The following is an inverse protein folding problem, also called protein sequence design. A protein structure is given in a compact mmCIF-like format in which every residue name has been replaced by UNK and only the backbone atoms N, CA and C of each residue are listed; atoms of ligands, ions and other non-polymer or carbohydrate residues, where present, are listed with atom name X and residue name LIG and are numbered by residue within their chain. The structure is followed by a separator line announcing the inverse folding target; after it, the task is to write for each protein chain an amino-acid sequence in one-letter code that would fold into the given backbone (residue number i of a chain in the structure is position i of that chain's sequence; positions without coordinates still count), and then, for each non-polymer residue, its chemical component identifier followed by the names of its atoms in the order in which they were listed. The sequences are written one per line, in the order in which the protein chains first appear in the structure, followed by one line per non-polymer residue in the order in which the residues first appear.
data_IF_745924737201
#
_entry.id   IF_745924737201
#
_cell.length_a   1.000
_cell.length_b   1.000
_cell.length_c   1.000
_cell.angle_alpha   90.00
_cell.angle_beta   90.00
_cell.angle_gamma   90.00
#
_symmetry.space_group_name_H-M   'P 1'
#
loop_
_entity.id
_entity.type
_entity.pdbx_description
1 polymer ?
#
# COMPACT_ATOMS: atom_id res chain seq x y z
N UNK A 1 22.65 11.38 4.96
CA UNK A 1 21.72 11.93 4.54
C UNK A 1 20.37 12.09 5.27
N UNK A 2 19.63 11.22 6.75
CA UNK A 2 19.06 10.88 7.16
C UNK A 2 19.70 11.85 8.42
N UNK A 3 20.41 11.80 8.86
CA UNK A 3 20.74 13.48 10.02
C UNK A 3 20.51 14.35 9.55
N UNK A 4 21.14 14.67 8.32
CA UNK A 4 20.54 16.21 8.01
C UNK A 4 18.86 16.20 7.50
N UNK A 5 18.08 15.21 7.04
CA UNK A 5 17.09 15.20 6.92
C UNK A 5 16.16 15.82 8.14
N UNK A 6 16.49 15.50 9.39
CA UNK A 6 16.43 15.29 10.74
C UNK A 6 16.48 16.34 11.20
N UNK A 7 17.43 17.35 11.10
CA UNK A 7 17.80 19.04 11.39
C UNK A 7 16.68 19.82 10.62
N UNK A 8 16.79 19.42 9.00
CA UNK A 8 15.31 20.47 8.32
C UNK A 8 14.62 20.08 8.97
N UNK A 9 13.89 18.74 9.15
CA UNK A 9 12.82 19.07 10.18
C UNK A 9 12.46 19.39 11.45
N UNK A 10 13.83 19.77 12.56
CA UNK A 10 13.64 20.11 13.84
C UNK A 10 13.41 21.77 13.41
N UNK A 11 13.63 21.78 12.48
CA UNK A 11 13.82 23.64 12.16
C UNK A 11 12.13 23.77 11.52
N UNK A 12 11.31 23.03 11.32
CA UNK A 12 9.99 22.74 11.08
C UNK A 12 9.06 22.53 11.84
N UNK A 13 9.60 22.17 12.77
CA UNK A 13 9.26 21.65 14.26
C UNK A 13 8.31 20.29 14.13
N UNK A 14 8.85 19.54 12.94
CA UNK A 14 8.66 17.70 12.87
C UNK A 14 9.26 17.06 13.66
N UNK A 15 9.45 16.24 14.76
CA UNK A 15 10.08 15.22 15.37
C UNK A 15 9.88 14.03 14.90
N UNK A 16 10.94 13.26 14.74
CA UNK A 16 10.69 11.76 13.80
C UNK A 16 11.01 11.20 15.05
N UNK A 17 10.37 10.18 15.80
CA UNK A 17 11.06 8.93 16.95
C UNK A 17 11.90 7.66 16.47
N UNK A 18 11.44 7.67 15.71
CA UNK A 18 12.55 6.44 14.98
C UNK A 18 12.93 6.36 13.74
N UNK A 19 14.39 6.10 13.16
CA UNK A 19 14.65 6.09 11.87
C UNK A 19 15.51 5.17 11.66
N UNK A 20 15.53 4.30 10.70
CA UNK A 20 15.57 2.86 10.30
C UNK A 20 16.15 2.60 8.31
N UNK A 21 17.13 2.09 8.18
CA UNK A 21 17.26 1.40 7.04
C UNK A 21 16.23 0.02 7.48
N UNK A 22 15.58 0.09 5.69
CA UNK A 22 14.57 -1.39 5.44
C UNK A 22 15.47 -2.07 4.89
N UNK A 23 14.94 -3.32 3.92
CA UNK A 23 15.24 -4.71 3.47
C UNK A 23 15.83 -3.92 2.31
N UNK A 24 15.12 -2.95 1.36
CA UNK A 24 15.69 -2.54 0.04
C UNK A 24 17.02 -1.59 -0.07
N UNK A 25 17.66 -1.74 -0.92
CA UNK A 25 18.55 -0.71 -1.31
C UNK A 25 18.43 0.66 -1.15
N UNK A 26 19.43 0.90 0.22
CA UNK A 26 18.81 2.79 0.72
C UNK A 26 17.79 2.97 0.64
N UNK A 27 16.73 2.19 1.39
CA UNK A 27 15.31 2.42 2.07
C UNK A 27 15.40 3.06 2.97
N UNK A 28 15.12 4.17 3.45
CA UNK A 28 15.04 4.45 4.70
C UNK A 28 13.56 5.58 5.47
N UNK A 29 13.00 4.08 6.71
CA UNK A 29 12.00 4.60 7.17
C UNK A 29 12.20 5.65 7.84
N UNK A 30 11.15 6.64 7.86
CA UNK A 30 10.82 7.90 9.44
C UNK A 30 9.67 8.05 9.75
N UNK A 31 9.45 7.08 11.04
CA UNK A 31 8.46 7.47 11.80
C UNK A 31 8.01 8.60 12.90
N UNK A 32 7.60 10.09 12.40
CA UNK A 32 7.00 11.16 12.94
C UNK A 32 6.68 10.60 14.30
N UNK A 33 6.33 11.70 15.35
CA UNK A 33 6.00 11.44 16.53
C UNK A 33 4.29 12.23 16.14
N UNK A 34 3.21 11.02 16.76
CA UNK A 34 1.98 11.39 16.31
C UNK A 34 1.25 13.08 16.71
N UNK A 35 0.49 13.53 16.38
CA UNK A 35 -0.18 14.79 16.06
C UNK A 35 -1.50 14.72 16.03
N UNK A 36 -2.43 15.84 15.98
CA UNK A 36 -3.70 15.90 15.54
C UNK A 36 -3.93 15.67 13.98
N UNK A 37 -4.68 15.08 13.80
CA UNK A 37 -4.79 14.13 12.26
C UNK A 37 -4.33 15.50 11.13
N UNK A 38 -4.87 16.66 11.32
CA UNK A 38 -4.88 17.70 10.38
C UNK A 38 -3.32 18.39 10.53
N UNK A 39 -2.60 18.55 11.59
CA UNK A 39 -1.42 18.71 11.67
C UNK A 39 -0.62 17.57 11.10
N UNK A 40 -0.30 16.19 11.41
CA UNK A 40 -0.26 15.11 10.94
C UNK A 40 -0.02 14.73 9.54
N UNK A 41 -1.10 15.70 8.93
CA UNK A 41 -1.23 15.36 7.24
C UNK A 41 -0.26 16.38 6.24
N UNK A 42 -0.12 18.15 7.51
CA UNK A 42 1.20 18.98 7.30
C UNK A 42 2.06 18.79 7.30
N UNK A 43 2.50 17.77 8.50
CA UNK A 43 3.84 16.83 8.67
C UNK A 43 4.11 16.18 7.55
N UNK A 44 3.08 15.20 7.33
CA UNK A 44 3.60 14.52 6.41
C UNK A 44 3.94 14.82 4.62
N UNK A 45 3.29 16.32 4.63
CA UNK A 45 4.00 16.45 3.13
C UNK A 45 5.44 17.29 3.52
N UNK A 46 5.62 17.77 4.35
CA UNK A 46 6.73 18.47 5.03
C UNK A 46 7.89 17.61 4.87
N UNK A 47 7.79 16.25 5.32
CA UNK A 47 8.19 15.26 5.44
C UNK A 47 8.78 14.49 3.82
N UNK A 48 7.94 14.58 3.03
CA UNK A 48 8.13 14.26 1.89
C UNK A 48 8.51 15.30 0.97
N UNK A 49 8.42 16.70 1.16
CA UNK A 49 9.24 17.36 0.50
C UNK A 49 10.92 17.27 0.96
N UNK A 50 11.23 17.60 2.65
CA UNK A 50 12.61 17.23 2.94
C UNK A 50 13.37 16.38 2.65
N UNK A 51 12.37 15.25 2.76
CA UNK A 51 12.97 13.60 2.01
C UNK A 51 14.06 14.45 0.76
N UNK A 52 13.36 15.04 -0.16
CA UNK A 52 13.30 15.25 -1.58
C UNK A 52 14.30 16.45 -1.27
N UNK A 53 14.19 17.22 -1.36
CA UNK A 53 15.01 18.56 -0.84
C UNK A 53 16.90 18.00 -0.34
N UNK A 54 16.67 17.29 0.34
CA UNK A 54 17.84 16.87 1.67
C UNK A 54 18.55 15.80 0.58
N UNK A 55 17.71 15.31 0.03
CA UNK A 55 18.85 13.95 -0.89
C UNK A 55 19.42 14.88 -2.37
N UNK A 56 18.76 15.62 -2.82
CA UNK A 56 19.40 16.10 -3.83
C UNK A 56 20.88 17.44 -3.49
N UNK A 57 20.46 17.76 -2.27
CA UNK A 57 21.60 18.05 -1.62
C UNK A 57 23.10 17.34 -1.55
N UNK A 58 23.13 15.71 -0.93
CA UNK A 58 23.44 14.70 -1.05
C UNK A 58 23.87 14.07 -2.23
N UNK A 59 23.54 14.56 -3.36
CA UNK A 59 24.14 13.99 -4.89
C UNK A 59 22.79 12.43 -4.84
N UNK A 60 21.61 12.37 -4.37
CA UNK A 60 21.26 11.09 -4.37
C UNK A 60 19.48 11.90 -5.10
N UNK A 61 19.30 11.10 -5.54
CA UNK A 61 17.59 11.07 -6.02
C UNK A 61 16.71 10.06 -5.10
N UNK A 62 15.87 11.09 -4.26
CA UNK A 62 14.58 10.27 -3.43
C UNK A 62 13.63 9.87 -4.38
N UNK A 63 13.15 8.26 -4.64
CA UNK A 63 11.81 8.40 -5.34
C UNK A 63 10.88 7.63 -3.64
N UNK A 64 10.13 8.28 -3.94
CA UNK A 64 8.62 7.98 -3.28
C UNK A 64 7.75 6.86 -3.93
N UNK A 65 8.38 5.78 -3.74
CA UNK A 65 7.68 5.19 -4.65
C UNK A 65 7.96 3.51 -4.08
N UNK A 66 6.30 2.62 -4.38
CA UNK A 66 6.22 1.92 -3.32
C UNK A 66 7.15 0.40 -4.00
N UNK A 67 7.90 0.25 -5.14
CA UNK A 67 8.51 -0.77 -5.71
C UNK A 67 9.49 -0.51 -6.63
N UNK A 68 10.31 0.30 -6.17
CA UNK A 68 11.59 0.57 -7.16
C UNK A 68 12.39 0.29 -7.85
N UNK A 69 12.11 -1.55 -7.01
CA UNK A 69 13.16 -2.43 -7.59
C UNK A 69 11.90 -3.95 -7.65
N UNK A 70 12.07 -4.52 -8.60
CA UNK A 70 11.86 -5.74 -8.24
C UNK A 70 11.84 -6.84 -7.83
N UNK A 71 11.37 -7.95 -7.82
CA UNK A 71 11.60 -8.57 -6.52
C UNK A 71 12.11 -8.65 -4.72
N UNK A 72 12.14 -7.05 -4.57
CA UNK A 72 12.49 -6.75 -3.45
C UNK A 72 11.32 -5.75 -2.42
N UNK A 73 11.25 -6.30 -1.64
CA UNK A 73 10.53 -5.09 -0.65
C UNK A 73 10.70 -4.28 -0.50
N UNK A 74 9.43 -3.49 -0.62
CA UNK A 74 9.27 -1.79 -0.90
C UNK A 74 8.07 -1.62 0.01
N UNK A 75 7.78 -0.64 0.29
CA UNK A 75 6.57 -0.10 1.13
C UNK A 75 5.78 1.44 0.94
N UNK A 76 4.85 1.39 1.48
CA UNK A 76 3.87 2.86 1.29
C UNK A 76 4.44 3.58 2.97
N UNK A 77 3.36 4.08 3.34
CA UNK A 77 3.01 4.63 4.62
C UNK A 77 2.38 3.60 5.08
N UNK A 78 2.68 3.47 6.73
CA UNK A 78 1.72 3.22 7.82
C UNK A 78 1.05 4.07 8.56
N UNK A 79 -0.39 4.46 8.25
CA UNK A 79 -1.25 5.64 8.79
C UNK A 79 -1.53 5.14 10.47
N UNK A 80 -1.02 4.64 11.20
CA UNK A 80 -1.23 4.97 12.48
C UNK A 80 -2.17 5.58 12.86
N UNK A 81 -3.26 5.35 13.59
CA UNK A 81 -4.48 6.29 13.55
C UNK A 81 -5.54 5.66 14.92
N UNK A 82 -5.84 6.59 15.80
CA UNK A 82 -6.53 6.51 17.09
C UNK A 82 -7.16 7.57 17.26
N UNK A 83 -8.43 7.20 17.92
CA UNK A 83 -9.61 8.38 19.03
C UNK A 83 -9.15 8.77 20.55
N UNK A 84 -9.07 10.26 20.74
CA UNK A 84 -8.93 10.57 21.71
C UNK A 84 -9.70 11.37 22.28
N UNK A 85 -10.13 11.58 23.65
CA UNK A 85 -10.83 12.62 23.94
C UNK A 85 -10.23 13.71 24.58
N UNK A 86 -10.82 15.70 24.36
CA UNK A 86 -10.55 16.27 24.43
C UNK A 86 -9.46 16.67 25.76
N UNK A 87 -9.63 15.45 26.75
CA UNK A 87 -8.81 15.81 27.76
C UNK A 87 -7.81 14.32 27.48
N UNK A 88 -7.59 13.90 26.44
CA UNK A 88 -6.76 12.66 26.21
C UNK A 88 -6.53 11.44 26.41
N UNK A 89 -7.36 10.92 26.58
CA UNK A 89 -8.23 9.41 26.84
C UNK A 89 -7.84 8.93 25.59
N UNK A 90 -7.56 7.63 25.45
CA UNK A 90 -7.36 7.02 23.81
C UNK A 90 -8.57 6.12 24.14
N UNK A 91 -9.72 5.91 23.62
CA UNK A 91 -10.90 5.26 23.25
C UNK A 91 -10.20 4.21 23.20
N UNK A 92 -9.08 3.75 22.43
CA UNK A 92 -8.85 2.75 21.62
C UNK A 92 -7.36 1.74 22.52
N UNK A 93 -7.89 2.11 24.32
CA UNK A 93 -6.80 1.61 25.19
C UNK A 93 -7.64 0.37 25.51
N UNK A 94 -7.15 -0.97 25.42
CA UNK A 94 -8.35 -2.26 26.06
C UNK A 94 -7.87 -1.83 27.16
N UNK A 95 -7.00 -1.37 28.06
CA UNK A 95 -6.69 -1.83 29.57
C UNK A 95 -5.72 -3.05 29.72
N UNK A 96 -6.03 -2.92 31.40
CA UNK A 96 -5.51 -4.53 31.56
C UNK A 96 -5.89 -5.86 31.16
N UNK A 97 -7.43 -5.59 31.24
CA UNK A 97 -8.88 -6.28 31.21
C UNK A 97 -9.86 -6.14 30.16
N UNK A 98 -9.22 -6.20 28.75
CA UNK A 98 -10.42 -5.73 27.33
C UNK A 98 -11.56 -6.18 27.68
N UNK A 99 -11.98 -7.49 28.38
CA UNK A 99 -13.22 -7.34 28.49
C UNK A 99 -14.15 -7.36 29.17
N UNK A 100 -13.42 -6.38 30.35
CA UNK A 100 -14.30 -5.56 31.57
C UNK A 100 -14.61 -4.18 30.61
N UNK A 101 -13.70 -3.81 29.90
CA UNK A 101 -13.54 -2.22 29.13
C UNK A 101 -14.94 -2.15 27.83
N UNK A 102 -15.88 -1.99 28.47
CA UNK A 102 -17.39 -1.75 27.70
C UNK A 102 -17.13 -0.66 26.57
N UNK A 103 -16.57 0.62 27.27
CA UNK A 103 -16.35 1.70 26.41
C UNK A 103 -15.29 0.96 25.00
N UNK A 104 -14.38 0.41 25.28
CA UNK A 104 -13.58 0.52 24.49
C UNK A 104 -14.43 -0.74 23.33
N UNK A 105 -14.97 -1.65 23.92
CA UNK A 105 -15.50 -2.92 22.93
C UNK A 105 -16.30 -1.96 22.34
N UNK A 106 -17.25 -1.14 22.60
CA UNK A 106 -18.25 -0.41 22.29
C UNK A 106 -17.14 0.39 20.93
N UNK A 107 -16.60 0.87 21.14
CA UNK A 107 -15.96 1.91 19.88
C UNK A 107 -15.02 0.64 19.07
N UNK A 108 -14.77 -0.17 19.68
CA UNK A 108 -14.01 -0.98 18.77
C UNK A 108 -15.48 -1.76 17.95
N UNK A 109 -16.23 -2.39 18.01
CA UNK A 109 -17.10 -3.12 16.98
C UNK A 109 -17.63 -1.79 16.58
N UNK A 110 -18.06 -0.15 16.55
CA UNK A 110 -18.07 0.70 15.42
C UNK A 110 -17.15 0.70 15.15
N UNK A 111 -16.19 1.02 14.66
CA UNK A 111 -14.89 0.98 13.81
C UNK A 111 -14.91 -0.75 13.26
N UNK A 112 -15.02 -1.80 13.55
CA UNK A 112 -15.00 -3.27 12.90
C UNK A 112 -16.56 -2.97 11.69
N UNK A 113 -17.40 -1.97 12.09
CA UNK A 113 -19.10 -1.75 11.79
C UNK A 113 -18.02 -1.02 10.12
N UNK A 114 -17.80 0.25 10.53
CA UNK A 114 -17.73 1.64 9.67
C UNK A 114 -17.06 0.76 9.01
N UNK A 115 -15.78 0.07 9.18
CA UNK A 115 -14.38 -0.72 8.20
C UNK A 115 -15.10 -1.42 6.72
N UNK A 116 -16.34 -2.87 7.43
CA UNK A 116 -16.88 -3.69 6.80
C UNK A 116 -18.09 -3.07 5.76
N UNK A 117 -18.49 -1.93 6.51
CA UNK A 117 -19.55 -1.15 5.77
C UNK A 117 -18.86 -0.50 4.36
N UNK A 118 -17.75 0.36 4.88
CA UNK A 118 -17.28 1.32 3.69
C UNK A 118 -15.78 0.94 3.31
N UNK A 119 -15.42 -0.95 3.24
CA UNK A 119 -14.50 -1.21 3.03
C UNK A 119 -13.82 -0.66 1.25
N UNK A 120 -15.04 -0.50 0.48
CA UNK A 120 -14.85 -0.23 -0.71
C UNK A 120 -14.13 1.15 -1.13
N UNK A 121 -14.63 1.93 -0.01
CA UNK A 121 -14.52 3.79 0.14
C UNK A 121 -13.24 3.56 0.85
N UNK A 122 -12.65 2.85 1.82
CA UNK A 122 -11.60 2.91 2.51
C UNK A 122 -10.37 2.67 1.48
N UNK A 123 -10.78 1.28 0.98
CA UNK A 123 -9.97 1.25 -0.41
C UNK A 123 -9.57 1.94 -1.23
N UNK A 124 -10.44 3.01 -2.32
CA UNK A 124 -10.46 3.91 -2.73
C UNK A 124 -9.33 4.78 -2.06
N UNK A 125 -9.88 5.05 -1.21
CA UNK A 125 -8.40 6.54 -0.48
C UNK A 125 -7.72 6.08 -0.47
N UNK A 126 -6.55 5.06 -0.73
CA UNK A 126 -5.29 4.66 -0.27
C UNK A 126 -5.19 4.14 -1.99
N UNK A 127 -5.79 4.09 -3.16
CA UNK A 127 -5.92 3.71 -4.37
C UNK A 127 -5.03 5.15 -5.07
N UNK A 128 -3.80 4.71 -6.23
CA UNK A 128 -2.76 5.30 -6.65
C UNK A 128 -1.88 4.26 -7.24
N UNK A 129 -2.08 5.07 -8.69
CA UNK A 129 -1.00 4.21 -9.63
C UNK A 129 0.35 3.76 -9.04
N UNK A 130 1.17 4.09 -7.88
CA UNK A 130 2.21 3.45 -7.55
C UNK A 130 1.96 2.35 -7.64
N UNK A 131 0.83 2.58 -5.98
CA UNK A 131 0.27 1.68 -5.22
C UNK A 131 -0.51 0.10 -5.89
N UNK A 132 -0.36 0.30 -7.40
CA UNK A 132 -1.62 -1.21 -7.99
C UNK A 132 0.27 -1.82 -8.47
N UNK A 133 1.68 -1.14 -8.19
CA UNK A 133 2.88 -2.34 -8.03
C UNK A 133 2.82 -3.42 -7.13
N UNK A 134 2.62 -2.68 -5.80
CA UNK A 134 2.51 -2.88 -4.57
C UNK A 134 1.69 -3.83 -3.70
N UNK A 135 0.67 -3.43 -3.74
CA UNK A 135 -0.42 -4.21 -3.22
C UNK A 135 -0.12 -5.57 -3.23
N UNK A 136 -0.24 -6.81 -2.46
CA UNK A 136 -0.29 -8.59 -2.29
C UNK A 136 0.70 -9.13 -2.24
N UNK A 137 2.07 -8.34 -2.13
CA UNK A 137 2.97 -9.10 -1.91
C UNK A 137 4.38 -8.02 -1.35
N UNK A 138 5.32 -8.98 -0.57
CA UNK A 138 6.77 -7.82 -0.37
C UNK A 138 6.40 -6.76 0.63
N UNK A 139 6.12 -7.38 2.05
CA UNK A 139 5.16 -6.55 3.32
C UNK A 139 3.95 -5.61 2.77
N UNK A 140 3.88 -5.21 1.40
CA UNK A 140 2.89 -4.67 1.26
C UNK A 140 1.11 -5.05 1.55
N UNK A 141 0.25 -5.01 2.61
CA UNK A 141 -1.33 -5.39 2.51
C UNK A 141 -1.69 -6.43 0.93
N UNK A 142 -2.71 -6.88 1.08
CA UNK A 142 -3.10 -7.45 -0.23
C UNK A 142 -4.32 -5.96 -0.71
N UNK A 143 -5.02 -6.44 -1.54
CA UNK A 143 -6.26 -5.16 -2.11
C UNK A 143 -7.51 -5.74 -1.18
N UNK A 144 -7.80 -6.96 -0.24
CA UNK A 144 -8.56 -6.86 0.28
C UNK A 144 -8.52 -6.12 1.52
N UNK A 145 -9.57 -5.79 1.85
CA UNK A 145 -10.17 -4.70 2.95
C UNK A 145 -10.01 -6.23 4.24
N UNK A 146 -9.10 -6.14 5.24
CA UNK A 146 -9.40 -6.96 6.54
C UNK A 146 -8.96 -6.38 7.85
N UNK A 147 -9.26 -6.49 8.99
CA UNK A 147 -8.93 -5.92 10.14
C UNK A 147 -8.27 -6.88 11.06
N UNK A 148 -7.06 -6.91 11.45
CA UNK A 148 -6.42 -7.89 12.23
C UNK A 148 -6.89 -7.25 13.71
N UNK A 149 -7.29 -8.10 14.37
CA UNK A 149 -6.62 -7.72 16.29
C UNK A 149 -6.43 -8.55 16.90
N UNK A 150 -5.43 -9.41 16.81
CA UNK A 150 -4.72 -10.37 17.39
C UNK A 150 -5.85 -10.99 18.74
N UNK A 151 -5.00 -12.87 18.70
CA UNK A 151 -5.83 -13.72 19.34
C UNK A 151 -6.66 -13.38 20.84
N UNK A 152 -5.84 -12.49 21.42
CA UNK A 152 -6.97 -11.50 22.61
C UNK A 152 -7.78 -11.24 22.47
N UNK A 153 -8.48 -10.45 21.64
CA UNK A 153 -9.12 -9.56 20.86
C UNK A 153 -10.00 -10.53 20.04
N UNK A 154 -9.76 -10.94 19.32
CA UNK A 154 -10.76 -12.41 18.40
C UNK A 154 -11.21 -12.95 19.94
N UNK A 155 -10.54 -13.61 20.52
CA UNK A 155 -11.04 -14.69 21.81
C UNK A 155 -12.51 -13.61 22.54
N UNK A 156 -11.85 -12.38 22.74
CA UNK A 156 -13.17 -11.64 23.51
C UNK A 156 -14.14 -11.52 22.59
N UNK A 157 -13.74 -11.16 21.20
CA UNK A 157 -15.18 -11.02 20.56
C UNK A 157 -16.32 -12.21 19.99
N UNK A 158 -15.15 -13.53 20.35
CA UNK A 158 -15.60 -14.65 19.87
C UNK A 158 -16.35 -15.39 20.91
N UNK A 159 -16.67 -14.78 22.57
CA UNK A 159 -16.95 -14.94 23.35
C UNK A 159 -18.38 -14.13 23.53
N UNK A 160 -18.06 -12.53 22.84
CA UNK A 160 -19.62 -11.76 23.09
C UNK A 160 -20.38 -12.17 22.06
N UNK A 161 -19.70 -12.85 20.89
CA UNK A 161 -20.85 -13.43 19.87
C UNK A 161 -21.16 -14.65 20.43
N UNK A 162 -20.56 -15.62 20.87
CA UNK A 162 -21.21 -16.78 21.40
C UNK A 162 -21.93 -16.52 22.34
N UNK A 163 -21.97 -16.02 23.34
CA UNK A 163 -22.79 -15.76 24.94
C UNK A 163 -23.21 -14.68 25.22
N UNK A 164 -22.93 -13.56 24.56
CA UNK A 164 -23.18 -12.36 24.88
C UNK A 164 -22.52 -11.51 25.80
N UNK A 165 -21.63 -12.22 26.58
CA UNK A 165 -20.40 -11.41 27.02
C UNK A 165 -19.36 -12.29 27.24
N UNK A 166 -18.12 -11.32 27.43
CA UNK A 166 -16.98 -11.98 27.44
C UNK A 166 -16.29 -11.73 29.15
N UNK A 167 -16.27 -12.96 29.46
CA UNK A 167 -15.75 -13.39 30.95
C UNK A 167 -14.33 -13.60 31.25
N UNK A 168 -13.57 -13.14 30.30
CA UNK A 168 -11.78 -12.89 30.48
C UNK A 168 -11.19 -12.86 29.34
N UNK A 169 -9.92 -12.86 29.40
CA UNK A 169 -9.27 -11.97 28.09
C UNK A 169 -8.02 -13.26 28.31
N UNK A 170 -7.25 -13.84 27.24
CA UNK A 170 -6.16 -14.62 27.12
C UNK A 170 -5.04 -13.25 27.50
N UNK A 171 -4.57 -14.10 28.83
CA UNK A 171 -3.00 -13.32 29.23
C UNK A 171 -2.19 -13.59 28.50
N UNK A 172 -0.88 -12.49 28.10
CA UNK A 172 -0.07 -13.27 26.96
C UNK A 172 0.74 -14.32 27.93
N UNK A 173 1.05 -15.39 27.11
CA UNK A 173 1.82 -16.29 27.59
C UNK A 173 3.64 -15.73 28.22
N UNK A 174 3.97 -16.33 28.99
CA UNK A 174 4.94 -15.96 29.63
C UNK A 174 6.23 -16.81 28.74
N UNK A 175 7.27 -16.05 28.19
CA UNK A 175 8.28 -16.39 27.24
C UNK A 175 9.48 -17.12 28.62
N UNK A 176 8.94 -18.32 28.52
CA UNK A 176 10.14 -19.15 29.32
C UNK A 176 11.22 -19.25 28.48
N UNK A 177 12.52 -18.04 28.58
CA UNK A 177 13.52 -17.83 28.02
C UNK A 177 14.58 -19.08 28.40
N UNK A 178 14.20 -19.78 29.33
CA UNK A 178 15.01 -21.43 29.97
C UNK A 178 15.99 -21.34 29.69
N UNK A 179 16.77 -19.62 30.41
CA UNK A 179 17.93 -18.99 31.13
C UNK A 179 17.95 -18.78 32.27
N UNK A 180 18.37 -19.19 33.36
CA UNK A 180 18.50 -19.00 34.66
C UNK A 180 18.38 -17.30 34.54
N UNK A 181 19.37 -16.76 34.32
CA UNK A 181 19.83 -15.42 33.83
C UNK A 181 18.89 -14.15 33.35
N UNK A 182 17.92 -14.84 32.45
CA UNK A 182 17.26 -13.68 31.53
C UNK A 182 15.95 -13.78 32.41
N UNK A 183 15.13 -12.35 32.88
CA UNK A 183 13.71 -12.53 33.40
C UNK A 183 12.75 -13.09 32.44
N UNK A 184 11.71 -13.80 32.95
CA UNK A 184 11.13 -14.45 31.97
C UNK A 184 9.98 -12.58 31.24
N UNK A 185 10.08 -12.73 30.59
CA UNK A 185 9.20 -11.79 29.64
C UNK A 185 7.72 -12.25 29.29
N UNK A 186 6.90 -11.54 29.52
CA UNK A 186 5.76 -11.62 28.93
C UNK A 186 5.94 -11.28 27.66
N UNK A 187 5.48 -12.36 26.85
CA UNK A 187 4.98 -11.99 25.02
C UNK A 187 4.27 -11.40 24.96
N UNK A 188 4.21 -9.85 24.30
CA UNK A 188 3.26 -9.37 23.88
C UNK A 188 2.04 -10.09 22.90
N UNK A 189 1.07 -9.63 23.48
CA UNK A 189 0.50 -10.46 23.52
C UNK A 189 -0.24 -9.92 21.48
N UNK A 190 0.63 -8.23 21.00
CA UNK A 190 0.05 -7.73 20.33
C UNK A 190 1.01 -8.49 19.05
N UNK A 191 0.71 -9.72 18.45
CA UNK A 191 1.47 -10.30 17.08
C UNK A 191 1.33 -8.93 15.94
N UNK A 192 2.39 -8.64 15.44
CA UNK A 192 2.32 -7.70 14.26
C UNK A 192 1.71 -9.21 12.91
N UNK A 193 0.61 -9.20 12.47
CA UNK A 193 0.28 -9.71 11.47
C UNK A 193 1.22 -8.31 10.26
N UNK A 194 1.94 -8.61 9.92
CA UNK A 194 2.44 -7.46 8.78
C UNK A 194 1.68 -7.82 7.03
N UNK A 195 0.91 -8.98 7.47
CA UNK A 195 -0.22 -8.83 5.86
C UNK A 195 -1.61 -8.19 6.37
N UNK A 196 -1.82 -7.62 7.10
CA UNK A 196 -3.25 -7.03 7.14
C UNK A 196 -3.07 -5.56 6.85
N UNK A 197 -3.95 -5.31 5.99
CA UNK A 197 -4.31 -4.20 5.71
C UNK A 197 -4.79 -2.93 6.64
N UNK A 198 -5.70 -3.65 7.72
CA UNK A 198 -6.18 -2.68 9.11
C UNK A 198 -5.52 -3.36 9.91
N UNK A 199 -4.69 -2.90 11.09
CA UNK A 199 -4.19 -3.79 11.90
C UNK A 199 -4.15 -2.95 13.15
N UNK A 200 -5.06 -3.82 14.25
CA UNK A 200 -4.83 -3.23 15.80
C UNK A 200 -3.13 -3.46 16.33
N UNK A 201 -2.94 -2.42 17.26
CA UNK A 201 -1.75 -2.70 17.39
C UNK A 201 -1.48 -2.21 18.89
N UNK A 202 -2.05 -2.91 19.82
CA UNK A 202 -2.06 -2.24 21.05
C UNK A 202 -3.10 -1.24 21.66
N UNK A 203 -2.95 0.23 20.89
CA UNK A 203 -3.47 0.97 21.36
C UNK A 203 -4.53 1.68 19.79
N UNK A 204 -4.12 1.47 18.78
CA UNK A 204 -4.12 2.41 17.61
C UNK A 204 -4.58 1.33 16.90
N UNK A 205 -4.75 1.57 15.69
CA UNK A 205 -4.89 0.77 14.29
C UNK A 205 -4.33 1.58 13.21
N UNK A 206 -3.57 0.49 12.81
CA UNK A 206 -2.42 1.08 11.42
C UNK A 206 -2.80 0.68 10.25
N UNK A 207 -3.27 1.95 9.16
CA UNK A 207 -3.87 1.72 7.64
C UNK A 207 -2.47 1.36 7.12
N UNK A 208 -2.38 0.00 6.62
CA UNK A 208 -0.91 -0.01 5.59
C UNK A 208 -1.02 0.22 4.29
N UNK A 209 -2.30 0.76 3.63
CA UNK A 209 -2.43 0.76 2.04
C UNK A 209 -1.67 2.19 1.48
N UNK A 210 -1.29 2.80 2.24
CA UNK A 210 -1.41 4.43 2.12
C UNK A 210 0.10 4.32 0.65
N UNK A 211 -0.13 4.81 0.06
CA UNK A 211 0.94 5.00 -1.56
C UNK A 211 2.06 6.01 -0.73
N UNK A 212 3.20 5.44 -1.12
CA UNK A 212 4.34 6.57 -0.65
C UNK A 212 4.63 7.80 -0.90
N UNK A 213 4.17 8.48 -1.97
CA UNK A 213 4.03 9.39 -2.74
C UNK A 213 2.83 10.19 -2.29
N UNK A 214 1.67 9.71 -1.26
CA UNK A 214 0.34 9.94 -1.13
C UNK A 214 0.39 10.57 -0.39
N UNK A 215 -0.54 11.89 0.16
CA UNK A 215 -1.37 12.29 1.22
C UNK A 215 -2.17 11.52 2.12
N UNK A 216 -1.61 11.11 3.21
CA UNK A 216 -2.44 10.84 4.54
C UNK A 216 -3.93 11.22 4.73
N UNK A 217 -3.95 12.67 3.68
CA UNK A 217 -5.45 13.23 4.28
C UNK A 217 -6.81 12.73 3.93
N UNK A 218 -6.49 11.98 2.67
CA UNK A 218 -8.12 11.07 2.09
C UNK A 218 -8.52 10.13 2.99
N UNK A 219 -7.39 9.39 3.52
CA UNK A 219 -7.14 7.99 4.45
C UNK A 219 -8.27 8.50 5.79
N UNK A 220 -7.34 9.77 6.58
CA UNK A 220 -7.70 10.19 7.87
C UNK A 220 -9.39 10.75 7.17
N UNK A 221 -9.83 11.17 6.32
CA UNK A 221 -11.18 11.96 5.98
C UNK A 221 -12.16 10.64 5.73
N UNK A 222 -11.63 9.83 5.43
CA UNK A 222 -12.40 8.43 5.12
C UNK A 222 -12.69 8.23 6.35
N UNK A 223 -12.00 7.87 6.84
CA UNK A 223 -11.50 6.63 8.52
C UNK A 223 -12.57 7.49 9.32
N UNK A 224 -12.10 9.15 9.69
CA UNK A 224 -12.96 10.31 10.26
C UNK A 224 -14.29 9.89 10.33
N UNK A 225 -15.02 9.87 9.10
CA UNK A 225 -16.65 9.86 8.63
C UNK A 225 -17.26 8.20 8.66
N UNK A 226 -16.28 7.72 7.96
CA UNK A 226 -16.84 6.34 8.54
C UNK A 226 -17.47 5.83 9.83
N UNK A 227 -16.34 5.94 10.83
CA UNK A 227 -16.42 6.24 12.01
C UNK A 227 -17.53 6.92 12.70
N UNK A 228 -17.37 8.05 12.24
CA UNK A 228 -18.59 8.91 12.55
C UNK A 228 -19.72 8.54 12.26
N UNK A 229 -20.46 8.14 11.41
CA UNK A 229 -21.51 7.46 11.18
C UNK A 229 -21.84 6.42 11.73
N UNK A 230 -21.08 5.37 12.06
CA UNK A 230 -21.02 4.27 13.24
C UNK A 230 -21.30 4.70 14.72
N UNK A 231 -20.68 6.04 15.08
CA UNK A 231 -20.91 6.35 16.54
C UNK A 231 -22.70 7.03 16.18
N UNK A 232 -22.56 7.68 15.13
CA UNK A 232 -23.83 8.57 15.48
C UNK A 232 -25.10 7.43 15.69
N UNK A 233 -25.04 6.26 14.97
CA UNK A 233 -26.11 5.17 14.31
C UNK A 233 -26.06 4.33 16.35
N UNK A 234 -25.00 4.25 16.64
CA UNK A 234 -24.93 3.66 17.61
C UNK A 234 -25.46 4.68 19.14
N UNK A 235 -25.52 6.13 18.84
CA UNK A 235 -25.84 6.77 19.63
C UNK A 235 -27.08 7.18 19.68
N UNK A 236 -27.86 7.28 18.24
CA UNK A 236 -29.45 7.34 18.09
C UNK A 236 -29.80 5.79 18.67
N UNK A 237 -29.51 4.54 18.87
CA UNK A 237 -29.60 3.45 19.60
C UNK A 237 -30.03 3.75 20.99
N UNK A 238 -28.53 3.97 21.19
CA UNK A 238 -28.44 3.72 23.04
C UNK A 238 -29.30 5.26 23.62
N UNK A 239 -29.47 6.45 23.05
CA UNK A 239 -30.56 7.45 23.30
C UNK A 239 -32.38 7.03 23.29
N UNK A 240 -32.26 6.04 23.27
CA UNK A 240 -33.42 5.71 23.26
C UNK A 240 -33.92 4.62 23.69
N UNK A 241 -32.81 3.84 24.17
CA UNK A 241 -32.78 2.84 25.10
C UNK A 241 -33.74 3.06 26.75
N UNK A 242 -34.35 2.18 27.17
CA UNK A 242 -34.94 2.36 28.61
C UNK A 242 -33.58 1.96 29.22
N UNK A 243 -33.38 0.80 28.91
CA UNK A 243 -31.84 0.03 30.04
C UNK A 243 -30.70 0.34 28.76
N UNK A 244 -29.63 1.44 29.22
CA UNK A 244 -28.78 1.75 28.82
C UNK A 244 -27.31 0.73 28.69
N UNK A 245 -27.37 0.33 29.99
CA UNK A 245 -26.06 -0.96 30.31
C UNK A 245 -27.05 -1.85 29.53
N UNK A 246 -27.52 -2.57 29.47
CA UNK A 246 -28.82 -4.04 28.84
C UNK A 246 -28.15 -3.21 27.04
N UNK A 247 -28.65 -2.09 26.49
CA UNK A 247 -28.51 -1.81 25.54
C UNK A 247 -27.12 -1.52 24.79
N UNK A 248 -26.02 -1.18 25.49
CA UNK A 248 -25.19 -1.31 25.04
C UNK A 248 -24.07 -2.31 24.81
N UNK A 249 -24.82 -3.52 25.85
CA UNK A 249 -24.07 -4.77 25.67
C UNK A 249 -24.77 -5.61 24.06
N UNK A 250 -26.23 -5.00 24.15
CA UNK A 250 -26.94 -5.92 22.97
C UNK A 250 -26.36 -5.48 21.86
N UNK A 251 -26.18 -3.59 21.89
CA UNK A 251 -25.58 -3.28 20.69
C UNK A 251 -24.04 -3.95 20.40
N UNK A 252 -23.09 -4.17 21.42
CA UNK A 252 -21.77 -4.83 21.07
C UNK A 252 -21.74 -5.83 20.33
N UNK A 253 -22.41 -6.74 20.92
CA UNK A 253 -22.56 -8.46 20.62
C UNK A 253 -23.45 -8.01 19.31
N UNK A 254 -24.73 -7.59 18.96
CA UNK A 254 -25.20 -6.85 17.41
C UNK A 254 -23.65 -6.51 16.66
N UNK A 255 -23.26 -5.39 16.51
CA UNK A 255 -22.04 -4.67 15.27
C UNK A 255 -21.08 -6.37 15.42
N UNK A 256 -20.84 -6.82 16.77
CA UNK A 256 -19.77 -8.05 16.59
C UNK A 256 -19.97 -8.72 15.39
N UNK A 257 -21.56 -9.74 15.93
CA UNK A 257 -21.95 -10.65 15.15
C UNK A 257 -21.86 -10.61 13.58
N UNK A 258 -22.49 -9.37 12.92
CA UNK A 258 -22.53 -8.73 11.73
C UNK A 258 -21.96 -8.13 11.18
N UNK A 259 -20.87 -8.38 11.62
CA UNK A 259 -19.24 -7.32 11.23
C UNK A 259 -18.38 -8.09 11.46
N UNK A 260 -18.22 -9.51 11.91
CA UNK A 260 -17.38 -10.32 12.08
C UNK A 260 -16.63 -10.51 10.53
N UNK A 261 -17.18 -10.54 9.73
CA UNK A 261 -16.71 -10.83 8.25
C UNK A 261 -15.58 -10.33 8.06
N UNK A 262 -15.26 -9.64 8.39
CA UNK A 262 -14.15 -7.92 8.53
C UNK A 262 -12.90 -8.65 8.73
N UNK A 263 -12.98 -9.12 9.74
CA UNK A 263 -12.12 -9.56 11.11
C UNK A 263 -11.53 -11.07 10.08
N UNK A 264 -10.05 -10.75 10.55
CA UNK A 264 -9.55 -11.98 10.00
C UNK A 264 -7.72 -11.70 10.66
N UNK A 265 -7.07 -12.84 10.87
CA UNK A 265 -6.04 -12.65 11.58
C UNK A 265 -5.21 -14.07 11.07
N UNK A 266 -5.34 -14.06 9.98
CA UNK A 266 -4.28 -15.01 9.37
C UNK A 266 -3.62 -14.67 8.06
N UNK A 267 -2.65 -15.21 7.20
CA UNK A 267 -2.13 -14.78 6.46
C UNK A 267 -2.95 -13.95 4.93
N UNK A 268 -2.62 -12.98 5.37
CA UNK A 268 -3.49 -12.00 3.95
C UNK A 268 -2.91 -12.51 2.97
N UNK A 269 -1.98 -12.76 2.45
CA UNK A 269 -1.03 -13.10 1.25
C UNK A 269 -1.24 -14.20 0.53
N UNK A 270 -2.20 -15.66 1.35
CA UNK A 270 -2.02 -16.94 0.98
C UNK A 270 -3.72 -16.48 -0.17
N UNK A 271 -3.85 -17.66 -1.05
CA UNK A 271 -4.62 -17.62 -2.42
C UNK A 271 -6.24 -18.31 -1.50
N UNK A 272 -6.16 -19.02 -0.12
CA UNK A 272 -6.71 -19.41 1.01
C UNK A 272 -7.47 -18.07 0.86
N UNK A 273 -6.83 -17.17 1.32
CA UNK A 273 -7.42 -16.04 1.86
C UNK A 273 -8.75 -15.33 0.97
N UNK A 274 -7.63 -15.09 -0.35
CA UNK A 274 -8.33 -14.21 -1.43
C UNK A 274 -10.00 -15.23 -1.94
N UNK A 275 -9.98 -16.65 -1.13
CA UNK A 275 -10.87 -17.43 -1.52
C UNK A 275 -12.48 -17.20 -0.47
N UNK A 276 -11.35 -17.39 0.98
CA UNK A 276 -12.07 -16.93 1.58
C UNK A 276 -13.05 -15.76 2.23
N UNK A 277 -12.60 -14.28 1.70
CA UNK A 277 -12.20 -13.58 1.03
C UNK A 277 -13.93 -12.66 0.35
N UNK A 278 -13.71 -13.38 -0.55
CA UNK A 278 -14.97 -13.48 -1.60
C UNK A 278 -15.89 -14.59 -1.26
N UNK A 279 -16.02 -15.67 -0.64
CA UNK A 279 -16.91 -16.31 0.09
C UNK A 279 -17.76 -15.65 1.57
N UNK A 280 -16.85 -14.45 1.92
CA UNK A 280 -17.31 -13.64 3.04
C UNK A 280 -17.93 -12.57 2.47
N UNK A 281 -17.75 -12.15 1.23
CA UNK A 281 -18.43 -11.03 0.22
C UNK A 281 -17.76 -9.69 0.77
N UNK A 282 -16.01 -9.82 0.49
CA UNK A 282 -15.79 -8.85 0.75
C UNK A 282 -14.84 -8.18 -0.69
N UNK A 283 -15.00 -6.94 -0.85
CA UNK A 283 -14.06 -6.30 -2.27
C UNK A 283 -13.09 -6.77 -2.27
N UNK A 284 -12.50 -7.09 -3.65
CA UNK A 284 -11.10 -7.36 -3.71
C UNK A 284 -10.70 -6.88 -4.85
N UNK A 285 -10.94 -5.17 -4.49
CA UNK A 285 -10.36 -3.83 -5.45
C UNK A 285 -9.14 -3.91 -5.78
N UNK A 286 -8.45 -4.66 -6.91
CA UNK A 286 -6.95 -4.50 -7.07
C UNK A 286 -6.29 -3.76 -7.75
N UNK A 287 -7.17 -2.71 -8.36
CA UNK A 287 -6.39 -1.56 -9.36
C UNK A 287 -7.20 -0.24 -8.63
N UNK A 288 -6.49 0.80 -9.05
CA UNK A 288 -6.93 1.89 -8.72
C UNK A 288 -7.84 2.29 -9.78
N UNK A 289 -8.22 1.91 -11.01
CA UNK A 289 -9.06 2.25 -12.03
C UNK A 289 -10.86 1.68 -11.17
N UNK A 290 -10.03 0.19 -10.68
CA UNK A 290 -11.06 -0.22 -10.23
C UNK A 290 -11.98 0.24 -8.76
N UNK A 291 -11.28 1.34 -8.26
CA UNK A 291 -11.23 1.76 -6.76
C UNK A 291 -11.85 2.48 -7.12
N UNK A 292 -11.91 4.14 -7.70
CA UNK A 292 -12.81 4.97 -8.09
C UNK A 292 -13.75 5.47 -8.02
N UNK A 293 -14.70 3.88 -8.59
CA UNK A 293 -16.07 4.29 -8.48
C UNK A 293 -16.83 4.40 -6.94
N UNK A 294 -15.92 4.06 -5.92
CA UNK A 294 -16.58 3.82 -4.68
C UNK A 294 -16.77 5.28 -4.13
N UNK A 295 -15.91 6.31 -4.70
CA UNK A 295 -16.09 7.71 -4.16
C UNK A 295 -17.33 8.09 -4.39
N UNK A 296 -18.04 8.04 -5.64
CA UNK A 296 -19.06 8.72 -6.07
C UNK A 296 -20.23 7.84 -5.99
N UNK A 297 -20.45 6.60 -5.42
CA UNK A 297 -22.16 5.73 -5.11
C UNK A 297 -22.88 6.40 -4.36
N UNK A 298 -23.88 5.82 -4.25
CA UNK A 298 -25.12 6.61 -3.54
C UNK A 298 -24.36 6.55 -2.00
N UNK A 299 -24.21 5.39 -1.45
CA UNK A 299 -23.60 5.17 0.10
C UNK A 299 -22.50 6.18 -0.12
N UNK A 300 -22.10 6.76 -0.99
CA UNK A 300 -20.26 7.53 -0.33
C UNK A 300 -21.04 8.94 -0.35
N UNK A 301 -22.00 9.37 -1.02
CA UNK A 301 -22.72 10.69 -1.42
C UNK A 301 -23.21 10.45 0.01
N UNK A 302 -24.62 9.89 0.19
CA UNK A 302 -24.88 9.83 2.08
C UNK A 302 -24.36 10.49 3.02
N UNK A 303 -23.49 9.25 2.78
CA UNK A 303 -22.10 9.36 3.87
C UNK A 303 -21.57 10.90 4.22
N UNK A 304 -20.89 11.27 3.09
CA UNK A 304 -20.40 12.52 2.89
C UNK A 304 -20.82 14.22 3.36
N UNK A 305 -22.57 14.03 2.41
CA UNK A 305 -23.46 15.01 2.60
C UNK A 305 -23.62 15.00 3.78
N UNK A 306 -24.26 14.00 5.09
CA UNK A 306 -24.79 13.48 5.47
C UNK A 306 -23.82 14.55 6.91
N UNK A 307 -22.46 14.31 6.93
CA UNK A 307 -21.70 14.96 7.45
C UNK A 307 -20.79 16.45 7.15
N UNK A 308 -21.78 16.67 5.83
CA UNK A 308 -21.08 17.90 5.20
C UNK A 308 -19.95 18.09 4.83
N UNK A 309 -19.13 17.12 4.30
CA UNK A 309 -17.40 16.46 4.16
C UNK A 309 -17.63 17.07 2.72
N UNK A 310 -18.06 16.73 1.79
CA UNK A 310 -18.41 16.44 0.43
C UNK A 310 -19.79 16.60 -0.04
N UNK A 311 -19.97 17.48 -0.91
CA UNK A 311 -21.18 17.36 -1.82
C UNK A 311 -21.11 16.53 -2.85
N UNK A 312 -21.88 15.80 -3.37
CA UNK A 312 -22.18 14.97 -4.79
C UNK A 312 -21.10 15.86 -5.82
N UNK A 313 -21.18 16.95 -6.01
CA UNK A 313 -20.71 17.83 -6.91
C UNK A 313 -19.25 17.62 -7.01
N UNK A 314 -18.68 17.77 -5.68
CA UNK A 314 -16.86 17.67 -5.43
C UNK A 314 -16.78 16.16 -5.53
N UNK A 315 -17.67 14.92 -5.14
CA UNK A 315 -17.33 14.00 -5.52
C UNK A 315 -16.69 13.67 -6.86
N UNK A 316 -17.98 14.13 -7.63
CA UNK A 316 -18.12 13.56 -9.17
C UNK A 316 -16.76 14.38 -9.63
N UNK A 317 -16.24 15.49 -9.67
CA UNK A 317 -15.09 15.96 -9.67
C UNK A 317 -13.86 15.62 -9.62
N UNK A 318 -14.16 14.91 -8.30
CA UNK A 318 -13.06 14.15 -7.81
C UNK A 318 -12.66 12.61 -8.71
N UNK A 319 -13.68 12.16 -8.73
CA UNK A 319 -14.12 11.01 -9.62
C UNK A 319 -13.20 10.86 -10.91
N UNK A 320 -13.56 12.44 -11.83
CA UNK A 320 -12.91 12.72 -12.80
C UNK A 320 -11.57 13.17 -13.39
N UNK A 321 -10.99 13.82 -12.50
CA UNK A 321 -9.86 14.18 -11.99
C UNK A 321 -8.90 12.84 -11.41
N UNK A 322 -9.18 12.21 -10.97
CA UNK A 322 -8.73 10.70 -10.31
C UNK A 322 -8.30 9.65 -12.24
N UNK A 323 -9.72 9.57 -12.60
CA UNK A 323 -9.31 8.44 -13.76
C UNK A 323 -8.49 9.79 -14.83
N UNK A 324 -8.31 11.06 -14.78
CA UNK A 324 -7.57 11.72 -15.64
C UNK A 324 -6.08 11.52 -15.12
N UNK A 325 -5.88 11.87 -13.53
CA UNK A 325 -4.46 11.32 -13.02
C UNK A 325 -4.17 9.93 -13.66
N UNK A 326 -4.64 9.45 -13.12
CA UNK A 326 -4.55 7.55 -13.43
C UNK A 326 -3.98 7.50 -15.15
N UNK A 327 -4.68 8.10 -16.31
CA UNK A 327 -4.48 7.99 -17.35
C UNK A 327 -3.23 8.79 -17.87
N UNK A 328 -3.16 9.97 -17.51
CA UNK A 328 -1.76 11.26 -17.57
C UNK A 328 -0.61 10.00 -17.11
N UNK A 329 -0.61 9.61 -16.14
CA UNK A 329 0.89 9.07 -14.99
C UNK A 329 1.05 8.29 -16.23
N UNK A 330 0.53 6.73 -16.17
CA UNK A 330 0.58 5.93 -16.95
C UNK A 330 0.97 6.19 -18.27
N UNK A 331 0.82 6.95 -19.08
CA UNK A 331 1.27 7.93 -20.65
C UNK A 331 2.35 8.55 -20.31
N UNK A 332 2.77 8.87 -19.10
CA UNK A 332 4.02 9.49 -18.75
C UNK A 332 5.15 8.45 -18.96
N UNK A 333 4.95 7.10 -18.02
CA UNK A 333 5.17 5.73 -18.00
C UNK A 333 5.75 5.45 -19.41
N UNK A 334 4.54 5.27 -20.12
CA UNK A 334 5.01 4.77 -21.20
C UNK A 334 5.78 5.41 -22.13
N UNK A 335 5.70 6.80 -22.52
CA UNK A 335 6.34 7.64 -23.17
C UNK A 335 8.03 7.59 -22.91
N UNK A 336 7.95 7.34 -21.32
CA UNK A 336 9.62 7.92 -21.25
C UNK A 336 9.78 6.23 -21.06
N UNK A 337 9.45 5.06 -21.18
CA UNK A 337 9.63 3.78 -21.74
C UNK A 337 10.37 3.78 -22.69
N UNK A 338 9.09 4.16 -24.61
CA UNK A 338 9.72 4.58 -25.46
C UNK A 338 10.90 4.93 -25.84
N UNK A 339 10.85 6.16 -25.11
CA UNK A 339 12.20 7.48 -25.22
C UNK A 339 13.38 6.52 -24.79
N UNK A 340 13.37 5.75 -23.58
CA UNK A 340 14.55 4.82 -23.15
C UNK A 340 14.97 3.33 -23.97
N UNK A 341 14.15 2.77 -24.44
CA UNK A 341 14.00 1.92 -25.32
C UNK A 341 14.72 2.30 -26.60
N UNK A 342 14.18 3.29 -27.48
CA UNK A 342 13.99 3.88 -28.61
C UNK A 342 15.97 4.38 -28.52
N UNK A 343 15.80 5.35 -27.75
CA UNK A 343 17.21 6.54 -27.87
C UNK A 343 18.47 5.49 -27.34
N UNK A 344 18.24 4.91 -26.03
CA UNK A 344 19.08 4.24 -25.17
C UNK A 344 19.58 2.66 -25.24
N UNK A 345 18.66 1.99 -24.98
CA UNK A 345 18.37 0.60 -24.86
C UNK A 345 18.84 0.11 -26.08
N UNK A 346 18.15 -0.03 -27.15
CA UNK A 346 18.35 -0.50 -28.58
C UNK A 346 19.41 -0.72 -28.97
N UNK A 347 20.10 0.79 -29.31
CA UNK A 347 21.18 1.61 -29.72
C UNK A 347 22.10 0.51 -28.79
N UNK A 348 22.39 0.83 -27.14
CA UNK A 348 23.54 -0.08 -26.61
C UNK A 348 23.57 -1.39 -26.84
N UNK A 349 22.31 -2.16 -27.10
CA UNK A 349 22.57 -3.73 -27.13
C UNK A 349 22.56 -3.26 -28.87
N UNK A 350 22.57 -2.88 -29.93
CA UNK A 350 23.15 -3.30 -31.05
C UNK A 350 24.67 -3.06 -31.14
N UNK A 351 25.30 -1.81 -30.71
CA UNK A 351 26.70 -1.71 -30.06
C UNK A 351 27.08 -3.04 -29.53
N UNK A 352 26.76 -3.60 -28.69
CA UNK A 352 27.40 -4.89 -27.84
C UNK A 352 26.94 -6.50 -29.43
N UNK A 353 25.81 -6.58 -29.81
CA UNK A 353 25.74 -7.63 -30.87
C UNK A 353 27.32 -7.25 -31.52
N UNK A 354 27.34 -6.15 -32.27
CA UNK A 354 28.59 -5.48 -33.16
C UNK A 354 29.98 -6.51 -32.22
N UNK A 355 29.91 -6.01 -30.50
CA UNK A 355 31.62 -6.65 -30.06
C UNK A 355 31.23 -7.80 -30.37
N UNK A 356 30.27 -8.76 -29.77
CA UNK A 356 30.18 -10.00 -29.97
C UNK A 356 30.84 -10.41 -31.44
N UNK A 357 30.23 -10.06 -32.64
CA UNK A 357 30.64 -10.25 -33.93
C UNK A 357 32.25 -10.23 -33.98
N UNK A 358 32.44 -8.95 -33.85
CA UNK A 358 33.83 -9.39 -33.92
C UNK A 358 34.62 -9.97 -33.29
N UNK A 359 34.30 -10.45 -32.08
CA UNK A 359 35.01 -11.16 -31.81
C UNK A 359 34.88 -12.46 -31.92
N UNK A 360 34.00 -12.82 -32.21
CA UNK A 360 34.01 -14.28 -33.13
C UNK A 360 34.91 -14.25 -34.61
N UNK A 361 34.74 -13.33 -35.00
CA UNK A 361 35.71 -13.48 -36.53
C UNK A 361 36.90 -13.16 -36.31
N UNK A 362 36.95 -12.33 -34.87
CA UNK A 362 38.82 -12.09 -34.85
C UNK A 362 39.18 -13.61 -34.49
N UNK A 363 38.25 -14.01 -33.20
CA UNK A 363 39.04 -15.34 -32.77
C UNK A 363 39.14 -16.62 -33.95
N UNK A 364 37.91 -16.66 -34.38
CA UNK A 364 38.14 -17.69 -35.42
C UNK A 364 39.73 -17.35 -36.36
N UNK A 365 39.65 -15.91 -36.81
CA UNK A 365 40.78 -15.75 -37.62
C UNK A 365 42.60 -15.90 -37.34
N UNK A 366 42.40 -14.97 -35.74
CA UNK A 366 43.77 -15.69 -35.40
C UNK A 366 44.20 -16.95 -34.66
N UNK A 367 43.77 -17.80 -34.11
CA UNK A 367 43.74 -19.57 -33.82
C UNK A 367 42.57 -20.39 -34.08
N UNK A 368 41.54 -20.12 -34.35
CA UNK A 368 40.19 -21.27 -34.86
C UNK A 368 40.26 -21.75 -33.51
N UNK A 369 39.95 -21.27 -32.31
CA UNK A 369 39.70 -21.75 -31.39
C UNK A 369 37.76 -21.51 -31.03
N UNK A 370 37.00 -22.09 -30.30
CA UNK A 370 35.93 -22.54 -30.01
C UNK A 370 35.58 -21.04 -29.48
N UNK A 371 34.24 -20.52 -30.15
CA UNK A 371 33.31 -19.53 -30.12
C UNK A 371 32.09 -19.38 -30.10
N UNK A 372 31.77 -20.72 -29.41
CA UNK A 372 30.21 -21.47 -28.94
C UNK A 372 29.73 -20.68 -28.06
N UNK A 373 30.33 -19.98 -27.03
CA UNK A 373 29.84 -19.22 -26.10
C UNK A 373 29.29 -17.91 -26.93
N UNK A 374 30.38 -17.00 -27.32
CA UNK A 374 30.21 -15.61 -28.10
C UNK A 374 28.96 -15.61 -29.01
N UNK A 375 29.01 -16.92 -29.97
CA UNK A 375 28.10 -17.36 -30.80
C UNK A 375 26.56 -17.22 -29.90
N UNK A 376 25.90 -17.90 -29.04
CA UNK A 376 25.16 -18.67 -28.21
C UNK A 376 24.73 -16.90 -27.10
N UNK A 377 25.76 -16.51 -26.90
CA UNK A 377 25.10 -14.66 -26.38
C UNK A 377 24.62 -14.09 -27.29
N UNK A 378 25.45 -14.13 -28.74
CA UNK A 378 25.11 -13.17 -29.60
C UNK A 378 23.98 -13.24 -30.51
N UNK A 379 23.08 -14.77 -30.67
CA UNK A 379 22.28 -15.26 -30.92
C UNK A 379 20.99 -15.12 -30.11
N UNK A 380 20.96 -15.42 -28.61
CA UNK A 380 19.84 -14.64 -28.16
C UNK A 380 20.26 -13.43 -27.89
N UNK A 381 21.22 -12.42 -27.71
CA UNK A 381 21.10 -11.06 -27.52
C UNK A 381 20.14 -10.50 -28.52
N UNK A 382 20.87 -11.25 -30.25
CA UNK A 382 19.73 -10.62 -30.83
C UNK A 382 17.77 -10.85 -31.11
N UNK A 383 18.16 -12.08 -30.89
CA UNK A 383 16.57 -12.67 -31.08
C UNK A 383 15.75 -11.98 -29.69
N UNK A 384 16.32 -11.79 -28.20
CA UNK A 384 15.85 -10.41 -27.50
C UNK A 384 15.67 -9.27 -28.09
N UNK A 385 16.54 -8.44 -29.03
CA UNK A 385 16.45 -7.60 -29.08
C UNK A 385 15.09 -7.21 -30.13
N UNK A 386 15.03 -8.49 -31.02
CA UNK A 386 13.68 -8.33 -31.95
C UNK A 386 12.65 -8.68 -31.24
N UNK A 387 12.33 -8.71 -30.10
CA UNK A 387 11.59 -9.17 -29.21
C UNK A 387 11.01 -7.55 -28.79
N UNK A 388 12.20 -7.18 -28.07
CA UNK A 388 12.06 -5.56 -27.41
C UNK A 388 11.39 -4.62 -28.60
N UNK A 389 12.10 -5.04 -29.67
CA UNK A 389 11.76 -3.95 -31.13
C UNK A 389 10.25 -4.38 -30.75
N UNK A 390 9.44 -5.44 -31.41
CA UNK A 390 8.25 -5.54 -31.55
C UNK A 390 7.34 -5.71 -30.65
N UNK A 391 7.81 -5.29 -28.83
CA UNK A 391 6.98 -4.93 -27.82
C UNK A 391 7.21 -3.27 -28.15
N UNK A 392 8.35 -2.59 -28.35
CA UNK A 392 7.98 -1.50 -28.26
C UNK A 392 7.37 -1.00 -30.00
N UNK A 393 6.92 -1.38 -30.91
CA UNK A 393 6.32 -0.99 -31.56
C UNK A 393 4.50 -1.14 -31.32
N UNK A 394 4.78 -2.43 -30.59
CA UNK A 394 3.22 -2.62 -30.25
C UNK A 394 2.78 -1.65 -29.12
N UNK A 395 3.76 -1.01 -27.90
CA UNK A 395 3.55 0.07 -26.77
C UNK A 395 3.28 1.42 -27.94
N UNK A 396 3.98 1.90 -28.47
CA UNK A 396 4.07 2.95 -29.51
C UNK A 396 2.99 2.98 -29.71
N UNK A 397 1.88 1.64 -30.72
CA UNK A 397 0.70 2.13 -31.45
C UNK A 397 -0.25 1.68 -30.21
N UNK A 398 -0.69 1.45 -29.16
CA UNK A 398 -1.30 1.68 -27.96
C UNK A 398 -1.54 2.77 -26.98
N UNK A 399 -0.30 3.46 -26.81
CA UNK A 399 -0.37 4.61 -26.30
C UNK A 399 -0.61 5.89 -27.36
N UNK A 400 -0.36 5.67 -28.91
CA UNK A 400 -1.11 6.40 -29.54
C UNK A 400 -2.26 6.72 -29.53
N UNK A 401 -3.17 5.31 -29.56
CA UNK A 401 -4.31 4.91 -29.19
C UNK A 401 -5.05 5.19 -28.03
N UNK A 402 -4.85 5.67 -27.06
CA UNK A 402 -4.82 6.15 -25.98
C UNK A 402 -5.22 7.21 -25.74
N UNK A 403 -4.04 7.79 -26.15
CA UNK A 403 -3.93 9.41 -26.21
C UNK A 403 -4.95 10.14 -27.34
N UNK A 404 -5.64 9.82 -27.91
CA UNK A 404 -6.90 9.71 -29.04
C UNK A 404 -8.01 9.40 -28.03
N UNK A 405 -8.33 9.05 -26.99
CA UNK A 405 -9.73 9.03 -26.62
C UNK A 405 -9.68 10.03 -26.13
N UNK A 406 -11.63 10.23 -25.93
CA UNK A 406 -11.80 11.26 -25.05
C UNK A 406 -11.92 11.18 -23.58
N UNK A 407 -11.01 11.98 -22.32
CA UNK A 407 -10.34 11.80 -21.32
C UNK A 407 -11.76 11.52 -20.81
N UNK A 408 -11.68 10.66 -19.39
CA UNK A 408 -12.69 9.79 -18.15
C UNK A 408 -12.37 8.75 -17.95
N UNK A 409 -13.07 8.11 -18.09
CA UNK A 409 -12.95 6.48 -16.88
C UNK A 409 -12.97 5.37 -17.95
N UNK A 410 -13.38 5.86 -19.40
CA UNK A 410 -13.06 4.58 -20.71
C UNK A 410 -11.83 4.64 -21.20
N UNK A 411 -10.74 6.13 -21.08
CA UNK A 411 -9.51 6.46 -21.49
C UNK A 411 -8.93 5.48 -20.15
N UNK A 412 -8.94 5.45 -18.60
CA UNK A 412 -8.23 5.34 -17.65
C UNK A 412 -8.47 3.57 -17.83
N UNK A 413 -9.59 2.82 -18.19
CA UNK A 413 -9.69 1.62 -18.23
C UNK A 413 -8.36 0.95 -19.32
N UNK A 414 -8.50 2.11 -20.96
CA UNK A 414 -7.95 1.50 -21.43
C UNK A 414 -6.38 1.51 -21.06
N UNK A 415 -5.63 2.67 -20.46
CA UNK A 415 -4.70 2.58 -20.54
C UNK A 415 -4.20 1.63 -18.95
N UNK A 416 -4.70 1.03 -18.23
CA UNK A 416 -4.85 0.13 -17.58
C UNK A 416 -4.68 -0.96 -18.29
N UNK A 417 -6.00 -1.13 -19.24
CA UNK A 417 -5.71 -2.64 -19.48
C UNK A 417 -4.59 -2.97 -20.83
N UNK A 418 -4.41 -2.12 -21.28
CA UNK A 418 -4.04 -2.10 -23.01
C UNK A 418 -2.36 -1.46 -22.74
N UNK A 419 -2.63 -0.34 -22.22
CA UNK A 419 -1.12 0.40 -22.37
C UNK A 419 -0.20 -0.33 -21.01
N UNK A 420 -0.69 -0.41 -20.28
CA UNK A 420 0.38 -1.35 -18.84
C UNK A 420 0.52 -1.94 -19.45
N UNK A 421 -0.50 -3.03 -20.11
CA UNK A 421 0.24 -4.62 -20.49
C UNK A 421 0.81 -4.76 -21.31
N UNK A 422 1.08 -3.74 -22.24
CA UNK A 422 2.02 -3.39 -23.11
C UNK A 422 3.65 -3.18 -22.68
N UNK A 423 3.44 -1.91 -21.47
CA UNK A 423 4.68 -2.14 -21.00
C UNK A 423 5.47 -3.02 -20.21
N UNK A 424 4.60 -4.01 -19.86
CA UNK A 424 4.80 -5.00 -18.66
C UNK A 424 5.74 -5.99 -20.10
N UNK A 425 5.40 -6.15 -21.36
CA UNK A 425 5.52 -6.97 -22.73
C UNK A 425 6.76 -6.57 -23.32
N UNK A 426 7.07 -4.92 -23.42
CA UNK A 426 8.49 -4.47 -23.52
C UNK A 426 9.43 -4.67 -22.47
N UNK A 427 9.01 -4.58 -21.04
CA UNK A 427 10.03 -5.05 -20.07
C UNK A 427 10.75 -6.72 -19.61
N UNK A 428 9.66 -7.17 -20.68
CA UNK A 428 9.84 -9.00 -19.84
C UNK A 428 11.50 -8.92 -20.84
N UNK A 429 11.52 -8.89 -22.60
CA UNK A 429 12.76 -8.75 -23.04
C UNK A 429 13.86 -7.90 -22.72
N UNK A 430 13.69 -6.61 -22.37
CA UNK A 430 14.71 -5.90 -21.50
C UNK A 430 15.33 -6.10 -20.65
N UNK A 431 14.30 -6.50 -19.49
CA UNK A 431 15.22 -7.00 -18.55
C UNK A 431 15.89 -8.09 -18.49
N UNK A 432 15.79 -9.42 -19.38
CA UNK A 432 16.99 -10.43 -20.10
C UNK A 432 18.21 -9.86 -20.21
N UNK A 433 17.59 -9.06 -21.51
CA UNK A 433 18.98 -8.05 -21.89
C UNK A 433 19.84 -7.33 -21.11
N UNK A 434 19.52 -6.89 -20.05
CA UNK A 434 20.04 -6.38 -19.02
C UNK A 434 20.95 -6.94 -18.64
N UNK A 435 20.67 -8.49 -18.08
CA UNK A 435 21.69 -9.72 -17.45
C UNK A 435 22.76 -9.80 -18.60
N UNK A 436 22.35 -9.81 -19.77
CA UNK A 436 23.47 -10.00 -20.98
C UNK A 436 24.36 -8.72 -21.30
N UNK A 437 23.83 -8.12 -21.64
CA UNK A 437 24.86 -6.65 -21.91
C UNK A 437 25.59 -6.53 -21.11
N UNK A 438 27.19 -6.18 -22.26
CA UNK A 438 28.26 -5.34 -20.31
C UNK A 438 27.92 -4.26 -19.76
N UNK A 439 28.14 -4.63 -18.21
CA UNK A 439 27.53 -3.52 -17.59
C UNK A 439 28.12 -2.47 -18.02
N UNK A 440 29.12 -2.55 -19.00
CA UNK A 440 29.94 -0.94 -19.15
C UNK A 440 29.03 -0.36 -20.19
N UNK A 441 28.41 -1.22 -21.11
CA UNK A 441 27.40 -0.37 -22.34
C UNK A 441 25.96 -0.43 -22.01
N UNK A 442 25.50 -1.14 -20.77
CA UNK A 442 24.26 -0.34 -20.05
C UNK A 442 23.98 0.65 -19.91
N UNK A 443 22.64 1.12 -20.68
CA UNK A 443 22.56 2.83 -20.00
C UNK A 443 22.01 2.97 -18.92
N UNK A 444 21.50 1.94 -18.31
CA UNK A 444 20.94 2.28 -16.92
C UNK A 444 21.68 2.22 -16.03
N UNK A 445 21.18 3.15 -14.51
CA UNK A 445 21.83 2.60 -13.18
C UNK A 445 21.88 1.29 -12.78
N UNK A 446 22.64 0.41 -12.13
CA UNK A 446 22.46 -0.53 -11.45
C UNK A 446 22.26 -0.23 -10.02
N UNK A 447 22.21 -1.38 -9.15
CA UNK A 447 22.18 -1.23 -7.95
C UNK A 447 23.67 -0.68 -7.17
N UNK A 448 24.60 -1.15 -7.32
CA UNK A 448 25.62 -0.72 -7.48
C UNK A 448 26.29 0.43 -8.11
N UNK A 449 25.68 1.44 -8.65
CA UNK A 449 26.38 2.50 -8.91
C UNK A 449 25.97 3.68 -8.22
#
# INVERSE_FOLDING_TARGET
YMRDVNKELWKLGVSAKTQHNEVAPAQHELAPIYAEANIAVDHNQLVMETLKKVAYRHGLQCLLHEKPFAGVNGSGKHNNWSITTDDGINLLDPGKTPHENIQFLLVLTCILKAVDIHADLLRESAADVGNDHRLGANEAPPAILSVFLGEQLEDVLSQLISTGEATHSISGKMLETGVKTLPDFMKDATDRNRTSPFAFTGNKFEFRMVGSQDSIAQPNVVLNTIVAEAFAEACDELEKADDFDMAVHDLIKKYATEHQRIVFNGNGYSEAWVEEAERRGLPNIKSMVDAIPALNTDKAVTLFEKFGVFTKAELDSRVEIEYETYAKEINIEAKAMIDIATKQIIPAVIKYTTVLAESITAVKAACGADVSVQTEILTEVSDLLADAKSALSKLEEVTAKGGAMEEGRAQAVYYHDEVKAAMDELRAPVDKLEMLVDKSMWPMPSYGD
#
